data_IF_264674358984
#
_entry.id   IF_264674358984
#
_cell.length_a   1.000
_cell.length_b   1.000
_cell.length_c   1.000
_cell.angle_alpha   90.00
_cell.angle_beta   90.00
_cell.angle_gamma   90.00
#
_symmetry.space_group_name_H-M   'P 1'
#
loop_
_entity.id
_entity.type
_entity.pdbx_description
1 polymer ?
#
# COMPACT_ATOMS: atom_id res chain seq x y z
N UNK A 1 -4.69 -21.15 -1.45
CA UNK A 1 -4.31 -19.31 -0.74
C UNK A 1 -4.90 -18.44 -1.96
N UNK A 2 -5.50 -16.67 -1.39
CA UNK A 2 -6.24 -16.01 -2.13
C UNK A 2 -4.55 -15.02 -2.53
N UNK A 3 -4.94 -13.96 -3.58
CA UNK A 3 -4.29 -13.29 -4.04
C UNK A 3 -4.20 -12.29 -3.36
N UNK A 4 -5.06 -11.81 -2.14
CA UNK A 4 -5.02 -11.32 -1.30
C UNK A 4 -4.03 -11.20 -0.23
N UNK A 5 -4.00 -12.72 0.29
CA UNK A 5 -3.01 -13.50 1.57
C UNK A 5 -1.94 -13.46 0.82
N UNK A 6 -1.28 -13.95 -0.61
CA UNK A 6 -0.28 -13.64 -1.43
C UNK A 6 0.54 -12.47 -1.13
N UNK A 7 -0.15 -11.17 -1.60
CA UNK A 7 -0.12 -10.04 -1.59
C UNK A 7 0.58 -9.39 -0.21
N UNK A 8 -0.22 -9.82 0.80
CA UNK A 8 0.27 -9.41 1.96
C UNK A 8 1.27 -10.17 3.02
N UNK A 9 1.29 -11.79 2.22
CA UNK A 9 2.78 -12.68 2.65
C UNK A 9 4.11 -11.66 1.96
N UNK A 10 3.92 -11.47 0.81
CA UNK A 10 5.19 -10.86 0.14
C UNK A 10 5.10 -9.41 0.63
N UNK A 11 4.29 -8.63 1.33
CA UNK A 11 4.69 -7.39 2.08
C UNK A 11 5.62 -7.01 3.16
N UNK A 12 5.12 -8.60 3.57
CA UNK A 12 5.91 -8.73 5.03
C UNK A 12 7.93 -9.33 4.41
N UNK A 13 7.41 -10.01 3.52
CA UNK A 13 8.98 -10.26 3.26
C UNK A 13 9.83 -9.63 2.59
N UNK A 14 9.27 -8.71 2.30
CA UNK A 14 9.69 -7.51 1.45
C UNK A 14 9.90 -6.45 2.47
N UNK A 15 9.12 -6.17 3.19
CA UNK A 15 9.39 -5.01 3.83
C UNK A 15 8.97 -3.82 3.43
N UNK A 16 7.63 -4.31 2.64
CA UNK A 16 7.34 -2.90 1.73
C UNK A 16 6.11 -2.26 2.32
N UNK A 17 6.11 -1.17 1.53
CA UNK A 17 5.01 -0.31 2.04
C UNK A 17 3.89 0.06 0.83
N UNK A 18 2.58 -0.11 1.04
CA UNK A 18 1.47 -0.16 0.18
C UNK A 18 0.94 1.08 -0.06
N UNK A 19 1.07 2.12 -0.95
CA UNK A 19 0.94 3.24 -1.76
C UNK A 19 -0.45 3.37 -2.43
N UNK A 20 -1.65 3.49 -2.42
CA UNK A 20 -2.55 3.59 -3.27
C UNK A 20 -3.21 4.87 -3.26
N UNK A 21 -3.80 5.18 -4.57
CA UNK A 21 -4.35 6.55 -5.34
C UNK A 21 -5.84 6.11 -4.72
N UNK A 22 -6.69 7.44 -4.74
CA UNK A 22 -8.28 6.83 -4.11
C UNK A 22 -9.03 6.64 -5.60
N UNK A 23 -8.08 6.48 -6.50
CA UNK A 23 -8.77 5.80 -8.13
C UNK A 23 -8.70 4.24 -8.53
N UNK A 24 -7.52 3.94 -7.32
CA UNK A 24 -7.64 2.28 -7.38
C UNK A 24 -8.78 1.88 -7.13
N UNK A 25 -8.60 0.35 -7.62
CA UNK A 25 -10.13 -0.92 -7.39
C UNK A 25 -10.44 -0.53 -5.73
N UNK A 26 -11.88 -0.95 -5.27
CA UNK A 26 -11.62 -1.47 -3.51
C UNK A 26 -10.79 -2.21 -3.38
N UNK A 27 -10.22 -3.47 -4.16
CA UNK A 27 -9.71 -4.82 -3.20
C UNK A 27 -7.88 -4.20 -3.26
N UNK A 28 -7.77 -2.92 -4.19
CA UNK A 28 -6.68 -2.48 -3.86
C UNK A 28 -6.20 -2.04 -2.96
N UNK A 29 -7.19 -0.72 -2.34
CA UNK A 29 -7.27 0.06 -1.14
C UNK A 29 -7.72 -1.03 -0.20
N UNK A 30 -8.78 -1.98 0.08
CA UNK A 30 -8.72 -2.84 1.10
C UNK A 30 -6.91 -3.51 1.52
N UNK A 31 -6.21 -3.72 0.64
CA UNK A 31 -4.86 -4.02 1.21
C UNK A 31 -3.66 -3.40 1.27
N UNK A 32 -3.91 -2.09 0.71
CA UNK A 32 -2.65 -0.67 1.16
C UNK A 32 -3.01 -0.20 2.34
N UNK A 33 -1.68 0.38 2.99
CA UNK A 33 -1.26 0.64 4.27
C UNK A 33 -1.99 2.48 4.39
N UNK A 34 -2.18 2.75 3.12
CA UNK A 34 -2.26 3.92 2.90
C UNK A 34 -2.81 4.42 1.57
N UNK A 35 -4.38 5.05 1.78
CA UNK A 35 -4.98 5.61 0.56
C UNK A 35 -5.27 6.82 0.61
N UNK A 36 -4.58 7.87 -0.16
CA UNK A 36 -4.96 9.00 -0.96
C UNK A 36 -5.23 10.17 -1.90
N UNK A 37 -4.76 11.12 -2.08
CA UNK A 37 -4.85 11.96 -2.67
C UNK A 37 -2.72 11.66 -3.43
N UNK A 38 -2.80 12.70 -4.77
CA UNK A 38 -1.12 12.98 -5.09
C UNK A 38 -0.30 13.80 -3.59
N UNK A 39 -0.97 14.94 -3.16
CA UNK A 39 0.31 15.70 -2.02
C UNK A 39 -0.41 14.70 -1.01
N UNK A 40 -0.67 13.84 -0.22
CA UNK A 40 -0.66 13.19 0.80
C UNK A 40 0.27 11.72 0.70
N UNK A 41 -0.09 11.03 -0.61
CA UNK A 41 1.01 9.56 -0.36
C UNK A 41 2.24 10.34 -0.68
N UNK A 42 2.44 11.84 -1.66
CA UNK A 42 3.83 12.10 -1.92
C UNK A 42 4.48 12.24 -0.36
N UNK A 43 3.73 12.98 0.48
CA UNK A 43 3.95 13.13 2.05
C UNK A 43 4.66 11.90 2.27
N UNK A 44 3.38 10.92 2.71
CA UNK A 44 3.64 9.72 3.31
C UNK A 44 4.92 8.90 2.84
N UNK A 45 5.25 8.78 1.66
CA UNK A 45 6.31 8.22 0.89
C UNK A 45 7.62 9.04 1.34
N UNK A 46 7.57 10.37 1.73
CA UNK A 46 8.46 10.80 2.49
C UNK A 46 8.95 10.63 3.94
N UNK A 47 7.97 10.45 4.15
CA UNK A 47 7.65 10.20 6.11
C UNK A 47 7.93 8.51 6.62
N UNK A 48 7.65 7.70 5.71
CA UNK A 48 7.78 6.43 5.43
C UNK A 48 9.20 5.46 5.96
N UNK A 49 9.08 5.08 7.27
CA UNK A 49 10.45 4.80 7.59
C UNK A 49 10.82 2.32 7.24
N UNK A 50 10.02 2.51 6.04
CA UNK A 50 10.31 1.35 5.43
C UNK A 50 10.46 1.59 4.28
N UNK A 51 11.62 1.04 3.40
CA UNK A 51 12.58 1.61 2.26
C UNK A 51 11.41 1.22 1.22
#
# INVERSE_FOLDING_TARGET
MSLEAEVRRLKEERNAVLLAHNYQRPEVQDIADYVGDSLYLSRTAMEADRP
#
